data_IF_742686494409
#
_entry.id   IF_742686494409
#
_cell.length_a   1.000
_cell.length_b   1.000
_cell.length_c   1.000
_cell.angle_alpha   90.00
_cell.angle_beta   90.00
_cell.angle_gamma   90.00
#
_symmetry.space_group_name_H-M   'P 1'
#
loop_
_entity.id
_entity.type
_entity.pdbx_description
1 polymer ?
#
# COMPACT_ATOMS: atom_id res chain seq x y z
N UNK A 1 -0.71 9.44 19.09
CA UNK A 1 -0.30 9.02 17.59
C UNK A 1 -0.76 9.05 16.45
N UNK A 2 0.56 9.81 15.81
CA UNK A 2 0.45 10.56 14.48
C UNK A 2 -0.06 9.10 13.22
N UNK A 3 -0.57 9.53 12.19
CA UNK A 3 -1.12 8.77 11.34
C UNK A 3 0.18 7.54 10.82
N UNK A 4 1.73 8.61 10.76
CA UNK A 4 2.38 7.58 10.18
C UNK A 4 2.64 6.12 11.16
N UNK A 5 2.83 6.46 12.73
CA UNK A 5 2.98 6.00 13.58
C UNK A 5 1.87 4.39 13.33
N UNK A 6 0.55 4.81 13.48
CA UNK A 6 0.01 4.25 13.20
C UNK A 6 -0.10 3.09 11.95
N UNK A 7 0.12 3.46 10.93
CA UNK A 7 0.38 2.74 9.34
C UNK A 7 1.90 1.69 9.73
N UNK A 8 2.71 2.03 10.21
CA UNK A 8 3.99 1.11 10.85
C UNK A 8 3.42 0.14 11.45
N UNK A 9 2.32 0.59 12.76
CA UNK A 9 2.24 0.01 13.76
C UNK A 9 0.95 -0.90 13.15
N UNK A 10 0.49 -1.23 12.33
CA UNK A 10 -0.37 -1.86 11.67
C UNK A 10 0.31 -2.95 10.63
N UNK A 11 0.92 -2.58 9.99
CA UNK A 11 2.56 -3.32 9.69
C UNK A 11 2.87 -4.57 10.80
N UNK A 12 3.28 -4.16 11.31
CA UNK A 12 3.79 -4.77 12.36
C UNK A 12 2.94 -5.81 12.82
N UNK A 13 1.71 -5.04 13.27
CA UNK A 13 0.48 -6.13 14.05
C UNK A 13 -0.22 -7.37 12.61
N UNK A 14 0.32 -7.01 11.36
CA UNK A 14 -0.17 -8.07 10.54
C UNK A 14 1.47 -9.29 10.49
N UNK A 15 2.61 -8.33 10.94
CA UNK A 15 3.21 -9.62 10.77
C UNK A 15 3.13 -10.33 12.58
N UNK A 16 2.63 -9.59 13.29
CA UNK A 16 2.63 -10.40 14.57
C UNK A 16 1.36 -11.53 14.80
N UNK A 17 0.28 -11.35 14.15
CA UNK A 17 -0.91 -12.23 13.74
C UNK A 17 -0.50 -13.21 13.03
N UNK A 18 0.53 -13.59 12.28
CA UNK A 18 1.07 -14.36 11.34
C UNK A 18 2.64 -14.54 11.19
N UNK A 19 3.17 -14.80 12.65
CA UNK A 19 4.27 -15.09 12.34
C UNK A 19 5.14 -15.90 11.80
N UNK A 20 6.10 -15.94 11.58
CA UNK A 20 7.06 -16.47 10.22
C UNK A 20 6.20 -16.53 8.79
N UNK A 21 5.37 -15.88 8.16
CA UNK A 21 4.47 -15.94 7.27
C UNK A 21 4.83 -15.33 6.19
N UNK A 22 5.34 -13.80 6.54
CA UNK A 22 5.74 -12.84 5.88
C UNK A 22 7.31 -13.08 5.67
N UNK A 23 7.56 -12.94 3.84
CA UNK A 23 8.63 -12.87 3.38
C UNK A 23 9.31 -11.57 3.93
N UNK A 24 10.64 -11.84 3.87
CA UNK A 24 11.55 -10.59 4.23
C UNK A 24 11.03 -9.69 2.77
N UNK A 25 11.13 -10.18 1.97
CA UNK A 25 10.67 -9.29 0.87
C UNK A 25 9.41 -8.92 0.68
N UNK A 26 8.74 -8.89 0.82
CA UNK A 26 7.22 -8.57 1.37
C UNK A 26 7.37 -7.30 2.10
N UNK A 27 7.80 -7.41 3.44
CA UNK A 27 7.97 -6.69 4.61
C UNK A 27 8.90 -5.04 3.49
N UNK A 28 9.98 -5.27 3.33
CA UNK A 28 11.08 -4.37 2.04
C UNK A 28 9.89 -3.58 1.38
N UNK A 29 8.96 -4.39 0.12
CA UNK A 29 8.27 -3.50 -0.99
C UNK A 29 6.80 -2.85 0.27
N UNK A 30 6.67 -3.28 1.49
CA UNK A 30 5.93 -2.60 2.24
C UNK A 30 6.57 -1.42 2.69
N UNK A 31 7.78 -1.47 3.23
CA UNK A 31 8.56 -0.35 3.62
C UNK A 31 9.18 0.58 2.57
N UNK A 32 9.47 0.29 1.18
CA UNK A 32 9.99 1.16 0.06
C UNK A 32 8.30 1.88 0.17
N UNK A 33 6.78 1.51 -0.26
CA UNK A 33 5.50 1.87 -0.34
C UNK A 33 5.51 3.05 0.77
N UNK A 34 5.85 2.82 2.10
CA UNK A 34 5.65 3.75 3.17
C UNK A 34 6.61 4.50 2.82
N UNK A 35 7.95 4.70 2.58
CA UNK A 35 8.92 5.57 2.46
C UNK A 35 8.88 6.56 1.24
N UNK A 36 8.17 6.03 0.21
CA UNK A 36 7.78 6.49 -1.17
C UNK A 36 7.02 7.73 -0.56
N UNK A 37 5.69 7.41 0.13
CA UNK A 37 4.43 7.89 0.55
C UNK A 37 4.92 9.30 1.39
N UNK A 38 5.52 8.78 2.17
CA UNK A 38 6.56 9.91 3.27
C UNK A 38 7.02 10.68 2.77
N UNK A 39 8.07 10.38 1.71
CA UNK A 39 9.04 11.39 1.24
C UNK A 39 7.99 12.42 0.34
N UNK A 40 7.18 11.93 -0.34
CA UNK A 40 6.06 12.46 -1.05
C UNK A 40 4.88 13.30 -0.94
N UNK A 41 5.16 13.59 0.69
CA UNK A 41 4.36 13.97 1.10
C UNK A 41 3.05 13.83 0.88
N UNK A 42 2.57 12.61 0.82
CA UNK A 42 1.30 11.72 0.20
C UNK A 42 1.01 11.43 1.71
N UNK A 43 -0.14 11.17 2.18
CA UNK A 43 -0.97 10.57 3.05
C UNK A 43 -0.63 9.11 3.80
N UNK A 44 -0.50 8.94 5.19
CA UNK A 44 -0.75 7.69 5.40
C UNK A 44 -1.82 6.83 5.15
N UNK A 45 -1.71 5.49 4.62
CA UNK A 45 -2.49 4.77 4.44
C UNK A 45 -2.70 4.19 5.65
N UNK A 46 -4.63 3.16 5.13
CA UNK A 46 -4.13 2.23 5.86
C UNK A 46 -4.01 0.89 5.96
N UNK A 47 -3.87 -0.27 6.69
CA UNK A 47 -3.13 -1.17 6.69
C UNK A 47 -4.04 -2.37 6.74
N UNK A 48 -3.85 -3.69 6.45
CA UNK A 48 -4.70 -4.65 7.16
C UNK A 48 -3.96 -6.11 5.89
N UNK A 49 -4.19 -6.99 7.12
CA UNK A 49 -3.54 -8.77 6.34
C UNK A 49 -5.08 -8.55 5.20
N UNK A 50 -3.62 -9.09 4.19
CA UNK A 50 -4.39 -10.01 3.08
C UNK A 50 -5.09 -11.48 3.53
N UNK A 51 -5.64 -12.22 2.45
CA UNK A 51 -5.61 -13.24 2.98
C UNK A 51 -4.83 -13.92 2.40
N UNK A 52 -3.83 -14.15 1.65
CA UNK A 52 -2.55 -14.95 1.57
C UNK A 52 -1.52 -13.77 2.55
N UNK A 53 -0.32 -14.27 3.01
CA UNK A 53 0.68 -13.62 3.41
C UNK A 53 1.29 -11.94 3.12
N UNK A 54 0.08 -11.01 2.40
CA UNK A 54 0.15 -10.24 1.94
C UNK A 54 0.08 -8.72 2.56
N UNK A 55 0.01 -7.48 2.39
CA UNK A 55 -0.28 -6.23 3.11
C UNK A 55 -1.33 -5.91 2.14
N UNK A 56 -2.59 -5.33 2.52
CA UNK A 56 -3.50 -4.51 1.68
C UNK A 56 -3.72 -2.85 2.37
N UNK A 57 -3.83 -2.38 1.26
CA UNK A 57 -3.53 -0.66 1.64
C UNK A 57 -4.80 -0.22 0.61
N UNK A 58 -5.14 0.77 1.31
CA UNK A 58 -6.02 1.69 0.98
C UNK A 58 -5.97 3.22 1.76
N UNK A 59 -6.99 3.90 1.30
CA UNK A 59 -6.97 5.69 1.87
C UNK A 59 -8.26 5.70 2.15
N UNK A 60 -8.72 6.62 3.25
CA UNK A 60 -10.16 7.05 3.58
C UNK A 60 -10.31 8.40 2.93
N UNK A 61 -9.87 8.42 1.37
CA UNK A 61 -10.11 9.88 0.84
C UNK A 61 -11.05 9.50 -0.49
N UNK A 62 -11.72 10.68 -0.61
CA UNK A 62 -12.83 10.69 -1.86
C UNK A 62 -12.27 10.43 -2.95
N UNK A 63 -10.98 11.28 -3.55
CA UNK A 63 -10.50 11.09 -5.00
C UNK A 63 -9.70 9.40 -4.97
N UNK A 64 -9.40 8.91 -4.12
CA UNK A 64 -9.13 7.45 -3.95
C UNK A 64 -9.93 6.66 -3.05
N UNK A 65 -11.11 6.42 -3.13
CA UNK A 65 -11.30 5.56 -2.35
C UNK A 65 -12.25 4.31 -2.86
N UNK A 66 -12.18 4.06 -4.07
CA UNK A 66 -11.84 3.04 -4.99
C UNK A 66 -10.04 2.63 -5.04
N UNK A 67 -9.05 3.10 -4.96
CA UNK A 67 -8.25 2.32 -4.96
C UNK A 67 -7.50 1.72 -3.61
N UNK A 68 -7.21 0.38 -4.30
CA UNK A 68 -6.56 -0.96 -3.08
C UNK A 68 -5.34 -1.31 -3.82
N UNK A 69 -4.71 -1.75 -2.98
CA UNK A 69 -3.11 -2.17 -3.17
C UNK A 69 -3.18 -3.77 -2.62
N UNK A 70 -2.50 -4.47 -3.11
CA UNK A 70 -2.22 -5.96 -2.30
C UNK A 70 -0.97 -5.73 -2.72
N UNK A 71 -0.11 -5.90 -1.46
CA UNK A 71 1.83 -5.86 -1.86
C UNK A 71 2.53 -7.51 -1.21
N UNK A 72 2.48 -8.12 -2.73
CA UNK A 72 3.62 -9.35 -2.57
C UNK A 72 4.99 -8.96 -1.96
N UNK A 73 6.10 -10.27 -2.67
CA UNK A 73 7.58 -10.04 -2.31
C UNK A 73 8.32 -9.61 -3.59
N UNK A 74 7.36 -9.70 -4.87
CA UNK A 74 7.74 -9.41 -6.28
C UNK A 74 6.89 -8.47 -6.95
N UNK A 75 5.60 -7.74 -6.53
CA UNK A 75 4.70 -7.58 -7.59
C UNK A 75 3.87 -6.33 -6.36
N UNK A 76 3.27 -5.22 -6.75
CA UNK A 76 1.90 -4.58 -6.41
C UNK A 76 0.86 -4.83 -6.83
N UNK A 77 0.02 -5.52 -6.48
CA UNK A 77 -1.13 -5.73 -7.37
C UNK A 77 -2.59 -4.28 -7.13
N UNK A 78 -2.59 -3.42 -7.97
CA UNK A 78 -3.05 -2.27 -7.76
C UNK A 78 -4.71 -2.54 -8.07
N UNK A 79 -5.55 -2.30 -7.53
CA UNK A 79 -7.08 -2.31 -7.84
C UNK A 79 -7.77 -1.15 -7.88
N UNK A 80 -8.70 -0.59 -8.95
CA UNK A 80 -9.67 -0.22 -8.62
C UNK A 80 -11.17 -0.40 -9.06
N UNK A 81 -11.89 0.01 -8.09
CA UNK A 81 -13.26 -0.29 -8.10
C UNK A 81 -14.52 1.01 -8.40
N UNK A 82 -14.86 0.71 -9.54
CA UNK A 82 -15.77 1.43 -10.12
C UNK A 82 -17.39 0.69 -9.78
N UNK A 83 -18.58 1.62 -10.24
CA UNK A 83 -20.18 0.96 -9.85
C UNK A 83 -19.56 -0.23 -11.23
N UNK A 84 -19.12 0.22 -12.28
CA UNK A 84 -19.26 -0.99 -13.56
C UNK A 84 -18.04 -1.46 -14.11
N UNK A 85 -17.35 -1.27 -13.07
CA UNK A 85 -15.53 -1.59 -13.96
C UNK A 85 -14.92 -2.18 -12.56
N UNK A 86 -13.90 -3.54 -12.64
CA UNK A 86 -12.58 -3.56 -12.04
C UNK A 86 -11.76 -3.97 -12.52
N UNK A 87 -10.93 -2.95 -12.30
CA UNK A 87 -9.29 -2.78 -12.98
C UNK A 87 -8.85 -3.26 -12.32
N UNK A 88 -7.83 -3.91 -12.65
CA UNK A 88 -6.93 -4.81 -11.92
C UNK A 88 -5.68 -5.15 -12.65
N UNK A 89 -4.20 -4.07 -12.30
CA UNK A 89 -2.77 -4.14 -13.11
C UNK A 89 -2.06 -4.44 -12.09
N UNK A 90 -0.67 -5.21 -12.44
CA UNK A 90 0.60 -5.82 -11.58
C UNK A 90 1.75 -4.80 -11.63
N UNK A 91 1.72 -4.31 -11.05
CA UNK A 91 3.32 -2.89 -10.54
C UNK A 91 4.14 -4.07 -10.32
N UNK A 92 5.70 -4.58 -11.36
CA UNK A 92 6.49 -5.17 -10.60
C UNK A 92 7.72 -4.44 -9.94
N UNK A 93 7.84 -4.77 -8.76
CA UNK A 93 8.75 -4.10 -7.55
C UNK A 93 9.32 -5.01 -7.05
N UNK A 94 10.63 -4.88 -7.36
CA UNK A 94 11.85 -5.63 -6.47
C UNK A 94 12.12 -4.70 -5.43
N UNK A 95 12.31 -4.87 -4.16
CA UNK A 95 12.83 -3.87 -2.61
C UNK A 95 14.03 -3.37 -3.05
N UNK A 96 13.49 -2.03 -2.92
CA UNK A 96 14.94 -0.58 -3.46
C UNK A 96 14.62 -0.51 -4.54
N UNK A 97 14.02 -0.85 -5.24
CA UNK A 97 13.76 -0.68 -7.20
C UNK A 97 13.00 1.15 -7.32
N UNK A 98 12.58 1.68 -8.21
CA UNK A 98 12.12 2.75 -9.00
C UNK A 98 10.63 2.21 -8.79
N UNK A 99 9.46 2.79 -8.52
CA UNK A 99 8.48 2.69 -8.89
C UNK A 99 8.00 3.58 -10.16
N UNK A 100 7.45 2.52 -10.71
CA UNK A 100 6.91 3.43 -12.30
C UNK A 100 6.25 4.50 -12.02
N UNK A 101 6.58 5.30 -13.22
CA UNK A 101 5.38 6.47 -13.59
C UNK A 101 4.18 6.15 -13.47
N UNK A 102 3.55 5.29 -13.66
CA UNK A 102 2.08 4.38 -14.09
C UNK A 102 1.81 4.12 -12.86
N UNK A 103 2.11 3.62 -11.72
CA UNK A 103 2.12 3.25 -10.68
C UNK A 103 1.94 4.69 -9.63
N UNK A 104 2.88 5.79 -9.44
CA UNK A 104 2.86 6.88 -8.87
C UNK A 104 1.61 7.57 -9.71
N UNK A 105 1.33 7.65 -10.18
CA UNK A 105 -0.35 8.38 -11.08
C UNK A 105 -1.37 7.75 -10.43
N UNK A 106 -1.29 6.79 -9.93
CA UNK A 106 -2.45 5.67 -9.06
C UNK A 106 -2.68 6.57 -7.54
N UNK A 107 -1.73 6.66 -7.03
CA UNK A 107 -1.38 6.92 -5.66
C UNK A 107 -2.02 8.39 -4.97
N UNK A 108 -2.71 8.95 -4.01
CA UNK A 108 -3.38 9.82 -3.83
C UNK A 108 -2.51 11.38 -4.07
N UNK A 109 -2.91 12.22 -4.34
CA UNK A 109 -2.20 13.50 -4.55
C UNK A 109 -1.24 13.65 -2.91
N UNK A 110 0.11 14.51 -2.83
CA UNK A 110 0.70 15.00 -1.77
C UNK A 110 -0.39 15.45 -0.77
N UNK A 111 -1.61 16.36 -0.98
CA UNK A 111 -2.30 17.30 -0.82
C UNK A 111 -3.40 17.23 -0.32
N UNK A 112 -3.76 15.99 -0.83
CA UNK A 112 -5.13 15.18 -0.01
C UNK A 112 -5.60 15.33 0.96
N UNK A 113 -6.27 15.68 1.93
CA UNK A 113 -6.87 15.65 2.88
C UNK A 113 -8.08 14.93 3.22
N UNK A 114 -8.15 14.08 4.53
CA UNK A 114 -9.52 13.08 4.87
C UNK A 114 -10.95 14.29 4.80
N UNK A 115 -11.49 13.62 4.25
CA UNK A 115 -12.72 14.66 3.99
C UNK A 115 -13.83 14.38 5.00
#
# INVERSE_FOLDING_TARGET
MTEWERARREVESCIAERPSEYKSATVAVMNDILGLLQQTGRPAPNIWPGYWPTFCVDWDLADVENLKLEVFADRIEVYRYNETLFDVWDEDHEPGSAFSEAFLNELPSPDATSA
#
